data_IF_748099187005
#
_entry.id   IF_748099187005
#
_cell.length_a   1.000
_cell.length_b   1.000
_cell.length_c   1.000
_cell.angle_alpha   90.00
_cell.angle_beta   90.00
_cell.angle_gamma   90.00
#
_symmetry.space_group_name_H-M   'P 1'
#
loop_
_entity.id
_entity.type
_entity.pdbx_description
1 polymer ?
#
# COMPACT_ATOMS: atom_id res chain seq x y z
N UNK A 1 -37.67 0.73 -20.48
CA UNK A 1 -37.14 1.88 -19.62
C UNK A 1 -36.33 0.34 -18.79
N UNK A 2 -35.07 -0.47 -18.99
CA UNK A 2 -34.75 -1.04 -18.05
C UNK A 2 -33.83 -0.33 -17.28
N UNK A 3 -34.58 -0.38 -15.69
CA UNK A 3 -33.93 -0.10 -14.80
C UNK A 3 -32.77 -0.77 -14.22
N UNK A 4 -30.93 -0.28 -14.93
CA UNK A 4 -29.78 -1.26 -14.15
C UNK A 4 -29.96 -1.33 -12.20
N UNK A 5 -30.02 -2.56 -11.70
CA UNK A 5 -29.56 -1.93 -10.76
C UNK A 5 -28.39 -1.84 -10.39
N UNK A 6 -27.68 -0.82 -9.98
CA UNK A 6 -26.62 -0.19 -9.60
C UNK A 6 -26.46 -1.01 -8.44
N UNK A 7 -24.95 -2.23 -8.67
CA UNK A 7 -24.68 -3.23 -7.70
C UNK A 7 -23.58 -2.45 -7.09
N UNK A 8 -23.15 -2.21 -6.09
CA UNK A 8 -22.31 -1.76 -5.54
C UNK A 8 -21.00 -2.71 -6.04
N UNK A 9 -20.32 -1.92 -6.85
CA UNK A 9 -19.00 -2.48 -7.48
C UNK A 9 -17.87 -2.61 -6.33
N UNK A 10 -17.30 -3.67 -6.44
CA UNK A 10 -15.63 -3.27 -5.13
C UNK A 10 -14.69 -2.59 -6.28
N UNK A 11 -13.99 -1.73 -5.70
CA UNK A 11 -13.32 -0.73 -6.46
C UNK A 11 -11.65 -1.39 -5.59
N UNK A 12 -10.72 -1.61 -6.44
CA UNK A 12 -9.55 -1.85 -5.58
C UNK A 12 -8.40 -1.16 -6.52
N UNK A 13 -7.78 -0.47 -5.45
CA UNK A 13 -6.80 0.70 -5.77
C UNK A 13 -5.22 -0.14 -5.43
N UNK A 14 -4.71 -0.65 -6.73
CA UNK A 14 -3.36 -1.23 -6.76
C UNK A 14 -2.02 -0.51 -7.23
N UNK A 15 -0.90 -0.31 -6.30
CA UNK A 15 -0.18 0.37 -6.72
C UNK A 15 1.46 -0.74 -7.19
N UNK A 16 1.76 -0.37 -7.66
CA UNK A 16 3.32 -1.06 -8.50
C UNK A 16 4.00 -0.48 -8.32
N UNK A 17 5.24 -0.84 -7.25
CA UNK A 17 6.74 -0.35 -7.24
C UNK A 17 7.79 -1.16 -7.55
N UNK A 18 8.86 -0.66 -7.56
CA UNK A 18 10.05 -1.19 -8.36
C UNK A 18 11.08 -1.51 -6.60
N UNK A 19 11.23 -2.53 -6.29
CA UNK A 19 12.07 -2.92 -5.69
C UNK A 19 13.74 -3.31 -6.55
N UNK A 20 14.59 -2.46 -6.53
CA UNK A 20 15.60 -2.67 -7.22
C UNK A 20 16.49 -3.93 -7.00
N UNK A 21 16.58 -4.15 -5.58
CA UNK A 21 17.40 -5.89 -5.68
C UNK A 21 16.08 -6.77 -5.09
N UNK A 22 14.38 -6.85 -5.68
CA UNK A 22 14.21 -7.60 -6.07
C UNK A 22 13.85 -8.32 -6.93
N UNK A 23 14.01 -9.82 -6.82
CA UNK A 23 14.15 -11.24 -7.46
C UNK A 23 13.06 -11.26 -8.57
N UNK A 24 11.81 -11.13 -7.42
CA UNK A 24 10.45 -11.43 -7.93
C UNK A 24 9.50 -10.52 -7.00
N UNK A 25 8.05 -10.79 -7.40
CA UNK A 25 7.06 -9.71 -7.47
C UNK A 25 6.87 -9.85 -5.50
N UNK A 26 6.35 -9.00 -4.92
CA UNK A 26 6.38 -8.92 -3.71
C UNK A 26 5.20 -8.23 -3.07
N UNK A 27 3.98 -9.40 -2.72
CA UNK A 27 2.98 -8.29 -2.20
C UNK A 27 2.46 -7.87 -0.70
N UNK A 28 2.74 -6.73 -0.77
CA UNK A 28 2.96 -6.05 0.42
C UNK A 28 1.55 -5.91 1.47
N UNK A 29 2.09 -6.28 2.33
CA UNK A 29 0.88 -6.89 3.39
C UNK A 29 0.33 -5.55 4.55
N UNK A 30 1.52 -4.81 5.19
CA UNK A 30 1.45 -3.53 5.16
C UNK A 30 2.20 -2.31 4.93
N UNK A 31 1.59 -0.92 5.46
CA UNK A 31 2.31 0.43 4.78
C UNK A 31 2.54 0.73 6.17
N UNK A 32 3.74 1.68 6.08
CA UNK A 32 3.98 2.07 7.51
C UNK A 32 3.79 3.63 7.55
N UNK A 33 3.44 4.10 8.65
CA UNK A 33 3.63 5.79 8.81
C UNK A 33 4.93 6.48 9.24
N UNK A 34 5.60 6.21 8.25
CA UNK A 34 7.08 6.70 8.26
C UNK A 34 7.94 6.83 6.83
N UNK A 35 8.38 8.17 6.81
CA UNK A 35 8.88 8.77 5.91
C UNK A 35 10.12 9.16 6.33
N UNK A 36 11.21 8.03 5.72
CA UNK A 36 12.48 8.14 6.12
C UNK A 36 13.37 7.44 5.06
N UNK A 37 13.22 8.72 4.14
CA UNK A 37 13.66 8.50 2.45
C UNK A 37 15.40 8.52 2.42
N UNK A 38 16.29 7.10 2.36
CA UNK A 38 17.67 7.44 1.83
C UNK A 38 18.09 8.23 0.72
N UNK A 39 17.49 8.35 -0.21
CA UNK A 39 17.87 9.30 -1.24
C UNK A 39 16.64 10.07 -0.98
N UNK A 40 16.44 11.63 -1.93
CA UNK A 40 15.50 12.30 -2.31
C UNK A 40 14.63 12.10 -3.80
N UNK A 41 13.52 12.07 -3.54
CA UNK A 41 13.12 11.97 -4.49
C UNK A 41 12.95 13.40 -5.51
N UNK A 42 12.06 12.92 -6.88
CA UNK A 42 12.63 13.56 -8.32
C UNK A 42 12.26 14.88 -7.99
N UNK A 43 11.62 15.35 -7.16
CA UNK A 43 11.84 17.06 -6.30
C UNK A 43 12.50 17.61 -5.39
N UNK A 44 13.55 16.74 -4.89
CA UNK A 44 14.41 16.74 -3.99
C UNK A 44 13.60 16.74 -2.59
N UNK A 45 12.58 16.41 -2.46
CA UNK A 45 11.93 16.03 -0.81
C UNK A 45 12.50 14.52 -0.35
N UNK A 46 13.71 14.66 1.24
CA UNK A 46 14.00 13.75 1.70
C UNK A 46 13.83 13.69 3.24
N UNK A 47 12.26 13.29 3.50
CA UNK A 47 12.10 13.30 4.68
C UNK A 47 12.83 12.40 5.56
N UNK A 48 13.03 12.85 6.91
CA UNK A 48 13.94 11.67 8.41
C UNK A 48 12.67 11.94 9.67
N UNK A 49 12.33 10.63 9.69
CA UNK A 49 12.03 9.95 10.61
C UNK A 49 10.32 11.20 11.06
N UNK A 50 9.60 11.25 9.52
CA UNK A 50 8.71 12.19 9.41
C UNK A 50 7.28 11.02 9.44
N UNK A 51 6.45 11.39 10.31
CA UNK A 51 5.43 11.09 10.10
C UNK A 51 4.97 11.15 8.64
N UNK A 52 3.58 10.27 7.81
CA UNK A 52 3.34 10.64 6.82
C UNK A 52 1.71 11.25 7.36
N UNK A 53 0.93 10.68 7.86
CA UNK A 53 0.13 11.13 8.70
C UNK A 53 0.29 11.65 10.36
N UNK A 54 0.26 12.62 10.84
CA UNK A 54 0.49 13.45 12.32
C UNK A 54 -0.10 13.21 13.12
N UNK A 55 -1.34 12.18 12.83
CA UNK A 55 -2.24 12.23 13.79
C UNK A 55 -2.13 10.44 14.33
N UNK A 56 -0.63 9.82 13.45
CA UNK A 56 -0.89 8.13 14.07
C UNK A 56 0.53 8.30 14.75
N UNK A 57 0.60 7.37 15.14
CA UNK A 57 2.75 6.93 15.45
C UNK A 57 3.49 7.17 14.57
N UNK A 58 4.73 7.43 14.52
CA UNK A 58 5.61 7.13 13.65
C UNK A 58 5.95 5.78 13.83
N UNK A 59 5.88 5.19 12.24
CA UNK A 59 5.92 3.77 12.39
C UNK A 59 5.06 2.56 12.63
N UNK A 60 3.64 3.45 13.03
CA UNK A 60 1.87 2.37 13.19
C UNK A 60 2.26 1.75 11.44
N UNK A 61 1.14 0.99 11.58
CA UNK A 61 1.34 0.31 10.42
C UNK A 61 -0.13 0.39 9.91
N UNK A 62 -0.90 0.50 8.82
CA UNK A 62 -2.16 -0.23 8.07
C UNK A 62 -1.95 -1.37 7.35
N UNK A 63 -2.89 -2.32 7.78
CA UNK A 63 -2.76 -3.56 7.13
C UNK A 63 -3.83 -3.35 5.82
N UNK A 64 -3.60 -4.00 4.74
CA UNK A 64 -4.41 -4.11 3.62
C UNK A 64 -5.68 -5.16 4.21
N UNK A 65 -6.89 -4.73 3.69
CA UNK A 65 -7.73 -5.65 3.60
C UNK A 65 -7.75 -6.96 2.07
N UNK A 66 -6.90 -6.86 1.31
CA UNK A 66 -6.60 -8.00 0.28
C UNK A 66 -6.37 -9.11 1.61
N UNK A 67 -6.65 -10.21 0.88
CA UNK A 67 -6.02 -11.62 1.38
C UNK A 67 -5.07 -11.72 0.20
N UNK A 68 -3.54 -11.55 0.66
CA UNK A 68 -2.38 -11.15 0.17
C UNK A 68 -2.10 -12.67 -0.06
N UNK A 69 -1.67 -13.56 1.03
CA UNK A 69 -1.39 -15.50 1.44
C UNK A 69 -2.69 -15.86 0.75
N UNK A 70 -3.61 -15.69 0.18
CA UNK A 70 -4.32 -16.66 -0.74
C UNK A 70 -4.21 -15.93 -2.39
N UNK A 71 -4.19 -14.57 -2.30
CA UNK A 71 -3.66 -14.07 -3.74
C UNK A 71 -2.02 -14.94 -4.12
N UNK A 72 -1.01 -14.55 -3.56
CA UNK A 72 0.00 -15.65 -3.35
C UNK A 72 0.19 -17.58 -4.01
N UNK A 73 -1.01 -17.45 -3.47
CA UNK A 73 -1.27 -19.08 -3.86
C UNK A 73 -2.36 -19.24 -4.60
N UNK A 74 -2.70 -18.42 -5.50
CA UNK A 74 -3.71 -18.24 -6.63
C UNK A 74 -2.84 -18.15 -7.70
N UNK A 75 -1.45 -17.41 -7.32
CA UNK A 75 -0.50 -17.03 -8.73
C UNK A 75 -0.17 -17.76 -9.54
N UNK A 76 0.57 -19.22 -8.19
CA UNK A 76 0.85 -20.16 -8.38
C UNK A 76 2.05 -20.00 -9.47
N UNK A 77 3.04 -19.11 -9.36
CA UNK A 77 4.06 -18.76 -9.59
C UNK A 77 5.43 -19.22 -8.83
N UNK A 78 6.34 -19.51 -8.83
CA UNK A 78 7.44 -19.10 -8.19
C UNK A 78 8.33 -17.91 -7.16
N UNK A 79 7.37 -17.20 -8.45
CA UNK A 79 8.27 -15.38 -8.61
C UNK A 79 7.28 -14.76 -7.72
N UNK A 80 6.64 -15.00 -6.86
CA UNK A 80 5.75 -14.13 -6.02
C UNK A 80 6.14 -14.50 -4.53
N UNK A 81 6.18 -13.55 -3.94
CA UNK A 81 5.85 -13.81 -2.20
C UNK A 81 5.21 -12.38 -1.62
N UNK A 82 4.49 -13.11 -0.21
CA UNK A 82 4.14 -12.37 0.46
C UNK A 82 5.63 -11.32 1.19
N UNK A 83 5.38 -10.08 1.49
CA UNK A 83 6.10 -9.30 2.17
C UNK A 83 5.45 -8.16 3.15
N UNK A 84 6.43 -8.24 4.33
CA UNK A 84 5.97 -7.14 5.29
C UNK A 84 6.60 -5.89 5.52
N UNK A 85 7.55 -5.83 4.85
CA UNK A 85 8.19 -4.32 4.56
C UNK A 85 7.97 -3.92 3.21
N UNK A 86 7.35 -2.24 3.07
CA UNK A 86 7.57 -2.36 1.48
C UNK A 86 8.81 -1.31 1.47
N UNK A 87 9.84 -0.90 2.58
CA UNK A 87 10.49 0.00 2.68
C UNK A 87 10.01 1.44 3.68
N UNK A 88 10.46 2.49 3.59
CA UNK A 88 10.38 3.60 3.88
C UNK A 88 10.65 4.62 3.37
N UNK A 89 10.48 4.57 1.90
CA UNK A 89 10.66 5.01 0.48
C UNK A 89 9.06 5.90 -0.33
N UNK A 90 9.43 6.22 -1.51
CA UNK A 90 8.00 6.89 -2.08
C UNK A 90 6.67 5.76 -2.53
N UNK A 91 7.26 4.38 -2.72
CA UNK A 91 6.39 3.26 -2.73
C UNK A 91 5.52 2.91 -1.33
N UNK A 92 6.02 2.89 -0.45
CA UNK A 92 5.61 3.32 1.19
C UNK A 92 4.66 4.21 0.97
N UNK A 93 4.96 5.20 1.14
CA UNK A 93 4.56 6.34 1.17
C UNK A 93 3.45 6.67 0.68
N UNK A 94 3.34 6.56 -0.45
CA UNK A 94 2.18 6.71 -1.21
C UNK A 94 1.11 5.54 -1.06
N UNK A 95 1.72 3.94 -0.52
CA UNK A 95 0.50 2.99 -0.38
C UNK A 95 -0.02 3.28 0.78
N UNK A 96 0.84 4.18 1.82
CA UNK A 96 0.44 4.71 3.45
C UNK A 96 -0.80 5.39 3.36
N UNK A 97 -0.22 6.62 2.41
CA UNK A 97 -1.11 7.87 1.91
C UNK A 97 -2.70 7.22 1.26
N UNK A 98 -2.74 6.29 0.54
CA UNK A 98 -3.85 5.92 -0.38
C UNK A 98 -4.59 4.90 0.60
N UNK A 99 -3.91 4.35 1.70
CA UNK A 99 -4.39 3.52 2.56
C UNK A 99 -4.95 4.04 3.53
N UNK A 100 -4.70 5.21 3.96
CA UNK A 100 -5.18 6.11 5.07
C UNK A 100 -6.40 6.49 4.61
N UNK A 101 -6.53 7.09 3.46
CA UNK A 101 -7.19 8.31 2.26
C UNK A 101 -8.35 7.61 2.36
N UNK A 102 -8.40 6.25 1.51
CA UNK A 102 -9.51 5.06 1.03
C UNK A 102 -9.95 4.02 2.38
N UNK A 103 -9.42 3.97 3.83
CA UNK A 103 -9.75 3.41 4.66
C UNK A 103 -11.28 3.84 4.85
N UNK A 104 -11.35 5.39 4.81
CA UNK A 104 -12.52 5.96 5.57
C UNK A 104 -13.92 5.94 4.70
N UNK A 105 -13.66 4.99 3.57
CA UNK A 105 -14.90 4.56 2.69
C UNK A 105 -15.57 3.28 3.68
N UNK A 106 -15.81 3.07 4.83
CA UNK A 106 -16.58 2.27 5.50
C UNK A 106 -16.94 3.01 6.44
N UNK A 107 -17.13 4.04 7.57
CA UNK A 107 -17.76 4.42 8.55
C UNK A 107 -18.77 5.48 8.23
N UNK A 108 -19.28 6.07 7.20
CA UNK A 108 -20.43 6.72 7.03
C UNK A 108 -21.08 6.36 5.59
N UNK A 109 -21.26 5.46 5.58
CA UNK A 109 -22.79 5.34 4.55
C UNK A 109 -23.47 4.36 4.85
#
# INVERSE_FOLDING_TARGET
>A
QTTREEGQGITVLLHMGVDYKGKSFKLEKFAYNNATFRIPDERGYQPRNKCIDDEMKLGEALETCLDVEQLEKIMENNDTSVSTDPGRFVCNYTYFYSMDKFRASRLDR
#
